data_IF_136092275484
#
_entry.id   IF_136092275484
#
_cell.length_a   1.000
_cell.length_b   1.000
_cell.length_c   1.000
_cell.angle_alpha   90.00
_cell.angle_beta   90.00
_cell.angle_gamma   90.00
#
_symmetry.space_group_name_H-M   'P 1'
#
loop_
_entity.id
_entity.type
_entity.pdbx_description
1 polymer ?
#
# COMPACT_ATOMS: atom_id res chain seq x y z
N UNK A 1 6.59 10.84 -37.67
CA UNK A 1 6.02 10.53 -36.19
C UNK A 1 4.83 10.50 -36.56
N UNK A 2 4.90 8.67 -35.77
CA UNK A 2 3.92 8.27 -35.63
C UNK A 2 3.50 7.93 -33.98
N UNK A 3 4.70 8.24 -33.37
CA UNK A 3 4.60 7.92 -31.78
C UNK A 3 3.27 7.97 -30.89
N UNK A 4 2.67 9.64 -30.92
CA UNK A 4 2.09 10.30 -30.39
C UNK A 4 0.62 9.32 -30.40
N UNK A 5 -0.27 8.83 -30.91
CA UNK A 5 -0.67 7.91 -31.46
C UNK A 5 -1.05 6.65 -30.83
N UNK A 6 0.02 6.22 -31.22
CA UNK A 6 0.51 4.44 -30.41
C UNK A 6 0.93 4.76 -28.95
N UNK A 7 1.13 5.39 -28.39
CA UNK A 7 1.25 6.35 -27.25
C UNK A 7 -0.02 6.24 -26.15
N UNK A 8 -0.87 6.98 -27.04
CA UNK A 8 -2.32 6.93 -25.95
C UNK A 8 -3.38 5.62 -26.34
N UNK A 9 -2.61 4.82 -27.01
CA UNK A 9 -3.51 3.51 -27.45
C UNK A 9 -2.62 2.63 -26.29
N UNK A 10 -1.27 2.47 -26.22
CA UNK A 10 -0.71 1.77 -25.26
C UNK A 10 -0.96 2.13 -23.80
N UNK A 11 -1.36 3.67 -23.82
CA UNK A 11 -1.82 3.87 -22.08
C UNK A 11 -2.93 3.34 -21.89
N UNK A 12 -4.01 3.53 -22.87
CA UNK A 12 -5.46 2.91 -22.77
C UNK A 12 -5.40 1.40 -22.08
N UNK A 13 -4.62 0.62 -22.78
CA UNK A 13 -4.36 -0.49 -23.10
C UNK A 13 -4.06 -1.03 -21.53
N UNK A 14 -2.75 -0.33 -20.73
CA UNK A 14 -2.18 -0.60 -19.66
C UNK A 14 -3.48 -0.35 -18.42
N UNK A 15 -3.90 1.01 -18.73
CA UNK A 15 -5.25 0.66 -17.86
C UNK A 15 -6.21 -0.04 -17.81
N UNK A 16 -6.47 0.11 -19.00
CA UNK A 16 -7.70 -1.24 -19.36
C UNK A 16 -7.26 -2.76 -18.13
N UNK A 17 -5.96 -2.96 -18.33
CA UNK A 17 -5.25 -4.33 -18.02
C UNK A 17 -5.69 -4.49 -16.25
N UNK A 18 -4.93 -3.02 -15.97
CA UNK A 18 -4.98 -2.76 -14.26
C UNK A 18 -6.04 -2.43 -13.49
N UNK A 19 -6.90 -2.06 -14.71
CA UNK A 19 -8.59 -1.93 -14.31
C UNK A 19 -9.08 -3.60 -14.23
N UNK A 20 -8.81 -3.97 -14.96
CA UNK A 20 -9.61 -5.64 -15.28
C UNK A 20 -8.81 -6.12 -13.96
N UNK A 21 -7.60 -6.07 -13.39
CA UNK A 21 -6.86 -6.61 -12.81
C UNK A 21 -7.48 -6.49 -11.28
N UNK A 22 -7.55 -5.35 -11.60
CA UNK A 22 -8.08 -5.29 -9.42
C UNK A 22 -9.74 -5.44 -9.98
N UNK A 23 -10.96 -5.74 -10.54
CA UNK A 23 -11.67 -6.12 -10.78
C UNK A 23 -12.20 -7.70 -10.26
N UNK A 24 -11.10 -8.64 -11.17
CA UNK A 24 -11.09 -9.21 -10.86
C UNK A 24 -10.51 -10.14 -9.25
N UNK A 25 -9.43 -9.56 -8.79
CA UNK A 25 -8.90 -9.59 -7.55
C UNK A 25 -10.48 -9.72 -6.44
N UNK A 26 -11.36 -8.63 -6.62
CA UNK A 26 -12.67 -9.25 -5.69
C UNK A 26 -13.16 -9.96 -5.65
N UNK A 27 -12.99 -10.78 -6.69
CA UNK A 27 -13.67 -12.28 -6.90
C UNK A 27 -13.12 -13.42 -6.56
N UNK A 28 -11.73 -13.43 -7.00
CA UNK A 28 -10.64 -14.69 -6.76
C UNK A 28 -9.14 -13.72 -6.13
N UNK A 29 -8.75 -14.92 -5.39
CA UNK A 29 -7.14 -14.55 -4.94
C UNK A 29 -6.44 -14.42 -6.18
N UNK A 30 -5.46 -13.60 -5.63
CA UNK A 30 -4.40 -13.28 -6.77
C UNK A 30 -3.69 -14.65 -7.05
N UNK A 31 -3.49 -15.83 -5.97
CA UNK A 31 -2.92 -16.95 -6.34
C UNK A 31 -3.85 -17.69 -8.00
N UNK A 32 -4.71 -17.30 -7.87
CA UNK A 32 -5.56 -18.27 -8.90
C UNK A 32 -5.69 -17.10 -10.26
N UNK A 33 -5.32 -15.90 -10.29
CA UNK A 33 -5.11 -15.24 -11.07
C UNK A 33 -4.13 -15.85 -12.15
N UNK A 34 -4.59 -15.06 -13.52
CA UNK A 34 -3.32 -15.62 -14.61
C UNK A 34 -3.51 -14.87 -15.78
N UNK A 35 -2.70 -14.55 -16.54
CA UNK A 35 -2.50 -13.86 -17.66
C UNK A 35 -4.02 -13.69 -18.58
N UNK A 36 -4.50 -15.47 -18.56
CA UNK A 36 -5.14 -16.17 -19.53
C UNK A 36 -7.00 -14.99 -18.97
N UNK A 37 -6.95 -15.45 -17.79
CA UNK A 37 -8.29 -14.68 -16.89
C UNK A 37 -8.64 -13.43 -17.22
N UNK A 38 -7.43 -12.52 -17.55
CA UNK A 38 -6.97 -11.01 -18.01
C UNK A 38 -7.47 -11.15 -18.68
N UNK A 39 -6.83 -11.50 -19.89
CA UNK A 39 -7.31 -11.34 -21.02
C UNK A 39 -8.55 -11.59 -21.71
N UNK A 40 -9.05 -12.64 -21.16
CA UNK A 40 -10.87 -13.23 -21.35
C UNK A 40 -11.51 -12.19 -20.84
N UNK A 41 -11.20 -11.43 -19.50
CA UNK A 41 -11.80 -10.25 -18.92
C UNK A 41 -12.04 -9.01 -19.82
N UNK A 42 -10.25 -9.02 -20.12
CA UNK A 42 -10.69 -7.56 -20.47
C UNK A 42 -10.61 -7.11 -22.16
N UNK A 43 -11.26 -8.44 -22.81
CA UNK A 43 -11.33 -9.06 -24.14
C UNK A 43 -10.31 -8.48 -25.09
N UNK A 44 -9.01 -8.60 -24.85
CA UNK A 44 -7.83 -8.84 -25.35
C UNK A 44 -7.00 -9.86 -25.63
N UNK A 45 -6.17 -10.55 -26.89
CA UNK A 45 -5.50 -10.91 -27.10
C UNK A 45 -4.25 -11.18 -26.23
N UNK A 46 -3.53 -12.15 -26.33
CA UNK A 46 -2.63 -12.92 -25.25
C UNK A 46 -1.57 -11.48 -26.08
N UNK A 47 -1.12 -11.65 -27.20
CA UNK A 47 -0.09 -10.99 -28.13
C UNK A 47 -0.14 -9.31 -27.25
N UNK A 48 -1.29 -9.28 -27.39
CA UNK A 48 -1.52 -7.94 -26.91
C UNK A 48 -0.74 -7.66 -25.16
N UNK A 49 -1.34 -8.42 -24.73
CA UNK A 49 -0.85 -8.28 -22.68
C UNK A 49 0.29 -8.39 -23.27
N UNK A 50 1.55 -8.85 -24.27
CA UNK A 50 2.76 -9.07 -23.97
C UNK A 50 3.40 -7.78 -24.51
N UNK A 51 2.70 -7.12 -25.37
CA UNK A 51 2.86 -5.63 -25.93
C UNK A 51 3.76 -4.49 -24.98
N UNK A 52 2.43 -5.34 -23.82
CA UNK A 52 2.78 -3.96 -22.61
C UNK A 52 3.62 -4.49 -20.83
N UNK A 53 3.05 -5.65 -21.08
CA UNK A 53 3.59 -6.68 -19.69
C UNK A 53 4.13 -7.96 -19.96
N UNK A 54 5.40 -8.44 -19.72
CA UNK A 54 5.97 -9.53 -19.41
C UNK A 54 5.38 -10.60 -19.04
N UNK A 55 4.85 -10.24 -17.43
CA UNK A 55 3.75 -11.66 -16.45
C UNK A 55 3.23 -10.47 -15.41
N UNK A 56 2.50 -11.15 -14.92
CA UNK A 56 1.23 -11.32 -13.74
C UNK A 56 2.19 -9.84 -13.12
N UNK A 57 3.41 -10.01 -12.66
CA UNK A 57 4.11 -9.61 -11.85
C UNK A 57 4.51 -8.20 -11.60
N UNK A 58 4.83 -7.77 -13.00
CA UNK A 58 4.86 -6.48 -13.82
C UNK A 58 3.38 -5.72 -13.39
N UNK A 59 2.38 -6.16 -14.11
CA UNK A 59 1.18 -5.45 -13.52
C UNK A 59 0.77 -4.86 -12.32
N UNK A 60 1.25 -5.70 -10.90
CA UNK A 60 0.76 -5.74 -9.84
C UNK A 60 1.64 -4.75 -9.51
N UNK A 61 3.03 -4.93 -9.45
CA UNK A 61 3.98 -3.51 -9.32
C UNK A 61 3.51 -2.23 -10.08
N UNK A 62 3.32 -1.68 -11.02
CA UNK A 62 2.48 -0.83 -11.45
C UNK A 62 1.31 -0.16 -10.92
N UNK A 63 0.21 -1.42 -10.38
CA UNK A 63 -0.52 -1.39 -9.80
C UNK A 63 -0.25 -0.97 -8.27
N UNK A 64 0.92 -1.13 -7.94
CA UNK A 64 1.22 -0.63 -6.57
C UNK A 64 1.58 0.73 -6.31
N UNK A 65 2.55 1.18 -7.47
CA UNK A 65 2.86 2.21 -7.67
C UNK A 65 1.94 3.26 -7.86
N UNK A 66 0.43 3.08 -9.06
CA UNK A 66 -0.35 3.78 -9.10
C UNK A 66 -0.58 4.22 -7.38
N UNK A 67 -1.09 3.10 -6.54
CA UNK A 67 -1.51 3.27 -5.31
C UNK A 67 -0.68 4.52 -4.20
N UNK A 68 0.38 4.10 -4.67
CA UNK A 68 1.47 4.61 -3.71
C UNK A 68 1.44 6.24 -4.26
N UNK A 69 1.68 5.88 -5.14
CA UNK A 69 1.86 7.78 -5.67
C UNK A 69 0.55 8.32 -5.80
N UNK A 70 -0.86 7.59 -5.15
CA UNK A 70 -1.94 8.42 -5.23
C UNK A 70 -1.99 9.36 -3.62
N UNK A 71 -1.05 8.55 -3.01
CA UNK A 71 -1.01 8.51 -1.41
C UNK A 71 0.21 9.60 -0.71
N UNK A 72 0.71 9.31 -2.02
CA UNK A 72 1.91 10.73 -1.90
C UNK A 72 1.39 12.26 -2.51
N UNK A 73 0.62 12.16 -3.43
CA UNK A 73 0.06 13.35 -4.14
C UNK A 73 -0.82 13.84 -3.15
N UNK A 74 -1.85 12.83 -2.60
CA UNK A 74 -2.19 13.63 -1.09
C UNK A 74 -1.73 14.39 -0.58
N UNK A 75 -0.37 13.48 0.06
CA UNK A 75 0.37 14.20 0.87
C UNK A 75 0.91 15.48 0.64
N UNK A 76 1.02 15.73 -0.64
CA UNK A 76 1.50 17.07 -0.91
C UNK A 76 0.78 18.10 -1.01
N UNK A 77 -0.39 17.74 -0.93
CA UNK A 77 -1.71 18.98 -0.82
C UNK A 77 -2.32 18.94 0.28
N UNK A 78 -1.82 18.39 0.94
CA UNK A 78 -2.22 18.49 3.21
C UNK A 78 -1.17 18.94 3.78
N UNK A 79 -0.32 19.58 3.80
CA UNK A 79 0.46 20.15 4.66
C UNK A 79 -0.63 20.89 6.14
N UNK A 80 -0.84 20.32 7.13
CA UNK A 80 -1.56 20.06 8.36
C UNK A 80 -0.87 19.10 9.40
N UNK A 81 -0.83 19.82 10.60
CA UNK A 81 -0.26 18.70 11.59
C UNK A 81 -0.86 17.26 11.82
N UNK A 82 -1.95 16.94 10.92
CA UNK A 82 -2.78 15.28 11.23
C UNK A 82 -2.10 14.84 10.26
N UNK A 83 -0.96 15.09 9.82
CA UNK A 83 -0.24 14.35 8.48
C UNK A 83 0.56 13.06 9.13
N UNK A 84 0.35 12.75 9.95
CA UNK A 84 0.55 11.97 11.45
C UNK A 84 0.58 10.68 11.45
N UNK A 85 -0.66 10.07 10.60
CA UNK A 85 -0.45 8.72 10.04
C UNK A 85 0.11 7.78 9.49
N UNK A 86 0.34 6.88 10.03
CA UNK A 86 1.14 5.95 9.12
C UNK A 86 1.16 5.45 7.92
N UNK A 87 1.65 5.15 7.19
CA UNK A 87 1.24 5.10 5.65
C UNK A 87 0.47 3.98 5.36
N UNK A 88 0.13 3.05 6.60
CA UNK A 88 -0.97 1.68 6.88
C UNK A 88 -1.99 2.28 7.34
N UNK A 89 -2.15 3.56 8.00
CA UNK A 89 -3.15 4.00 8.13
C UNK A 89 -4.26 5.22 7.31
N UNK A 90 -3.43 5.58 6.16
CA UNK A 90 -4.26 6.35 5.16
C UNK A 90 -4.97 5.62 4.42
N UNK A 91 -6.19 6.75 4.24
CA UNK A 91 -7.14 5.99 3.51
C UNK A 91 -6.64 5.66 2.06
N UNK A 92 -6.48 4.49 1.82
CA UNK A 92 -6.42 3.87 0.27
C UNK A 92 -7.97 4.56 -0.57
N UNK A 93 -7.78 4.90 -1.93
CA UNK A 93 -8.96 5.30 -2.62
C UNK A 93 -9.68 3.41 -2.76
N UNK A 94 -11.17 3.90 -2.29
CA UNK A 94 -11.98 2.18 -2.41
C UNK A 94 -11.20 1.56 -3.36
N UNK A 95 -10.54 1.68 -4.92
CA UNK A 95 -10.40 1.14 -5.55
C UNK A 95 -8.82 0.24 -5.18
N UNK A 96 -8.16 0.29 -4.63
CA UNK A 96 -7.11 -0.15 -4.39
C UNK A 96 -7.16 -1.16 -3.57
N UNK A 97 -8.38 -0.86 -2.21
CA UNK A 97 -8.89 -1.59 -1.53
C UNK A 97 -8.42 -3.38 -1.29
N UNK A 98 -9.16 -3.92 -2.45
CA UNK A 98 -9.26 -5.37 -2.93
C UNK A 98 -7.56 -5.93 -2.37
N UNK A 99 -6.34 -5.32 -2.74
CA UNK A 99 -5.22 -5.50 -2.92
C UNK A 99 -4.69 -6.38 -0.85
N UNK A 100 -5.51 -5.11 -0.45
CA UNK A 100 -5.08 -5.47 1.22
C UNK A 100 -5.93 -6.74 1.60
N UNK A 101 -7.11 -7.02 1.04
CA UNK A 101 -7.83 -7.87 1.29
C UNK A 101 -7.35 -9.70 0.95
N UNK A 102 -6.38 -9.49 -0.50
CA UNK A 102 -5.47 -10.73 -0.29
C UNK A 102 -4.79 -10.91 0.24
N UNK A 103 -4.54 -12.28 0.85
CA UNK A 103 -3.95 -12.79 1.94
C UNK A 103 -1.95 -12.36 1.49
N UNK A 104 -2.04 -13.02 -0.11
CA UNK A 104 -0.35 -12.77 -0.28
C UNK A 104 0.03 -11.03 -0.96
N UNK A 105 -0.81 -10.83 -1.40
CA UNK A 105 -0.56 -9.19 -1.88
C UNK A 105 -0.16 -8.28 -0.37
N UNK A 106 -1.60 -8.01 0.50
CA UNK A 106 -1.14 -7.65 1.41
C UNK A 106 -0.19 -7.68 2.45
N UNK A 107 0.81 -9.20 2.36
CA UNK A 107 1.33 -9.38 3.08
C UNK A 107 2.67 -8.04 2.38
N UNK A 108 2.87 -8.58 0.64
CA UNK A 108 4.16 -8.00 0.13
C UNK A 108 3.54 -6.53 0.22
N UNK A 109 2.78 -5.70 0.19
CA UNK A 109 2.39 -4.63 0.34
C UNK A 109 3.16 -4.35 2.04
N UNK A 110 2.30 -4.72 2.74
CA UNK A 110 3.10 -4.26 4.15
C UNK A 110 4.79 -4.42 4.28
N UNK A 111 5.57 -5.54 3.86
CA UNK A 111 6.75 -5.74 3.32
C UNK A 111 7.45 -3.83 2.63
N UNK A 112 6.72 -3.79 1.73
CA UNK A 112 6.91 -3.07 0.96
C UNK A 112 7.04 -1.47 1.45
N UNK A 113 5.69 -1.09 2.24
CA UNK A 113 5.61 0.03 2.74
C UNK A 113 6.28 0.30 3.96
N UNK A 114 6.83 -1.28 4.75
CA UNK A 114 7.58 -0.83 6.02
C UNK A 114 9.15 -0.73 5.06
N UNK A 115 9.65 -1.33 4.29
CA UNK A 115 10.93 -1.05 3.81
C UNK A 115 10.90 0.61 3.33
N UNK A 116 10.07 1.31 2.59
CA UNK A 116 9.81 2.41 1.97
C UNK A 116 9.89 3.34 3.58
N UNK A 117 9.08 3.36 4.39
CA UNK A 117 9.25 3.99 5.87
C UNK A 117 10.16 3.79 6.72
N UNK A 118 11.05 2.98 6.80
CA UNK A 118 11.91 2.50 7.70
C UNK A 118 13.01 3.19 7.65
N UNK A 119 13.77 3.69 6.87
CA UNK A 119 15.21 4.41 6.90
C UNK A 119 14.73 6.10 7.84
N UNK A 120 13.52 6.72 7.53
CA UNK A 120 12.80 7.70 7.95
C UNK A 120 12.20 8.20 9.40
N UNK A 121 11.78 6.81 9.74
CA UNK A 121 11.27 6.31 10.58
C UNK A 121 12.09 5.98 11.91
N UNK A 122 13.28 5.03 11.86
CA UNK A 122 14.20 4.72 12.71
C UNK A 122 15.06 6.29 13.24
N UNK A 123 15.64 6.91 11.53
CA UNK A 123 15.97 8.26 11.87
C UNK A 123 15.31 8.88 13.38
N UNK A 124 14.36 9.27 13.08
CA UNK A 124 13.12 9.75 13.91
C UNK A 124 12.75 9.12 15.05
N UNK A 125 12.89 7.91 15.71
CA UNK A 125 12.88 7.26 16.47
C UNK A 125 13.84 7.62 17.62
N UNK A 126 15.23 7.06 16.60
CA UNK A 126 16.32 7.60 17.47
C UNK A 126 16.49 8.77 18.08
N UNK A 127 16.19 10.00 17.02
CA UNK A 127 16.37 11.37 17.43
C UNK A 127 15.35 12.01 18.70
N UNK A 128 14.62 11.42 18.69
CA UNK A 128 12.93 11.67 19.37
C UNK A 128 12.79 10.82 20.76
N UNK A 129 13.77 9.81 20.87
CA UNK A 129 13.52 9.36 22.28
C UNK A 129 14.58 8.47 22.58
N UNK A 130 15.85 8.93 21.98
CA UNK A 130 17.15 8.76 22.38
C UNK A 130 17.58 7.23 22.46
N UNK A 131 16.93 5.72 21.23
CA UNK A 131 17.10 4.99 20.99
C UNK A 131 18.28 4.58 20.60
N UNK A 132 19.06 3.01 20.38
CA UNK A 132 19.63 2.93 19.47
C UNK A 132 19.14 2.56 17.98
N UNK A 133 19.93 2.22 17.12
CA UNK A 133 19.50 2.17 15.96
C UNK A 133 18.58 0.80 15.60
N UNK A 134 19.48 0.15 16.82
CA UNK A 134 18.42 -1.70 16.67
C UNK A 134 17.26 -1.18 17.75
N UNK A 135 17.21 -0.61 18.77
CA UNK A 135 15.93 -0.53 19.44
C UNK A 135 14.79 0.52 18.72
N UNK A 136 15.41 1.27 17.80
CA UNK A 136 14.74 2.00 16.96
C UNK A 136 13.83 0.79 15.77
N UNK A 137 14.63 0.20 15.06
CA UNK A 137 14.47 -0.68 14.23
C UNK A 137 13.29 -1.98 14.78
N UNK A 138 13.65 -2.46 15.89
CA UNK A 138 12.55 -3.14 16.54
C UNK A 138 11.18 -2.60 16.70
N UNK A 139 11.25 -1.48 17.61
CA UNK A 139 10.16 -0.51 18.00
C UNK A 139 9.21 -0.40 16.32
N UNK A 140 9.78 0.31 15.82
CA UNK A 140 9.32 0.21 14.38
C UNK A 140 8.55 -0.74 13.54
N UNK A 141 9.54 -1.94 13.46
CA UNK A 141 8.66 -3.20 13.13
C UNK A 141 7.61 -3.81 14.04
N UNK A 142 7.62 -3.14 14.76
CA UNK A 142 5.94 -3.95 15.99
C UNK A 142 5.43 -2.59 15.90
N UNK A 143 5.39 -1.43 15.97
CA UNK A 143 4.78 -0.60 15.77
C UNK A 143 3.86 -0.62 14.36
N UNK A 144 4.57 -0.82 13.62
CA UNK A 144 4.53 -0.56 11.78
C UNK A 144 3.46 -2.22 11.38
N UNK A 145 3.65 -3.26 11.65
CA UNK A 145 3.37 -4.71 11.83
C UNK A 145 1.87 -4.70 12.31
N UNK A 146 1.95 -4.24 13.45
CA UNK A 146 0.75 -4.10 14.67
C UNK A 146 -0.61 -3.50 14.13
N UNK A 147 -0.05 -1.86 13.62
CA UNK A 147 -0.81 -1.46 13.48
C UNK A 147 -1.36 -1.61 11.53
N UNK A 148 -0.94 -2.18 11.41
CA UNK A 148 -0.97 -2.77 9.75
C UNK A 148 -1.79 -4.16 9.51
N UNK A 149 -1.69 -5.18 11.33
CA UNK A 149 -2.74 -6.34 11.73
C UNK A 149 -3.80 -5.72 12.17
N UNK A 150 -3.97 -4.67 12.68
CA UNK A 150 -5.26 -4.10 12.77
C UNK A 150 -5.80 -3.29 11.97
N UNK A 151 -5.25 -2.90 11.48
CA UNK A 151 -6.02 -2.29 9.68
C UNK A 151 -6.82 -3.36 9.35
N UNK A 152 -5.90 -4.05 9.15
CA UNK A 152 -6.67 -5.37 8.38
C UNK A 152 -7.38 -6.16 8.91
N UNK A 153 -7.64 -5.87 10.73
CA UNK A 153 -8.65 -7.43 11.34
C UNK A 153 -9.74 -6.04 10.57
N UNK A 154 -9.97 -4.43 10.72
CA UNK A 154 -10.93 -3.72 10.81
C UNK A 154 -11.01 -3.25 9.20
N UNK A 155 -11.24 -4.16 8.30
CA UNK A 155 -10.96 -4.17 6.73
C UNK A 155 -10.90 -2.84 5.92
N UNK A 156 -10.13 -2.25 6.67
CA UNK A 156 -9.42 -0.74 6.27
C UNK A 156 -10.96 -0.05 6.40
N UNK A 157 -12.32 -0.24 6.93
CA UNK A 157 -12.75 0.70 7.03
C UNK A 157 -13.00 2.02 7.79
N UNK A 158 -13.14 3.63 7.38
CA UNK A 158 -12.99 4.34 8.29
C UNK A 158 -14.35 4.87 9.20
N UNK A 159 -14.92 3.93 10.12
CA UNK A 159 -15.17 3.95 10.82
C UNK A 159 -15.60 4.44 12.21
N UNK A 160 -16.59 4.61 13.14
CA UNK A 160 -16.33 5.11 14.07
C UNK A 160 -15.42 3.99 15.28
N UNK A 161 -15.37 3.22 14.84
CA UNK A 161 -14.96 1.76 15.81
C UNK A 161 -13.48 1.73 15.79
N UNK A 162 -13.42 1.82 14.09
CA UNK A 162 -11.70 2.19 13.94
C UNK A 162 -10.70 3.55 14.40
N UNK A 163 -11.48 4.58 14.31
CA UNK A 163 -11.49 5.68 14.91
C UNK A 163 -11.06 5.79 16.55
N UNK A 164 -11.84 4.95 17.39
CA UNK A 164 -11.81 4.38 18.54
C UNK A 164 -10.58 3.66 19.02
N UNK A 165 -10.32 2.55 17.92
CA UNK A 165 -9.18 1.59 18.05
C UNK A 165 -7.83 2.35 17.77
N UNK A 166 -7.75 3.42 16.35
CA UNK A 166 -6.26 4.11 15.77
C UNK A 166 -6.27 5.06 17.35
N UNK A 167 -7.16 5.68 17.80
CA UNK A 167 -6.79 6.55 19.01
C UNK A 167 -6.40 5.96 20.20
N UNK A 168 -6.81 4.93 20.54
CA UNK A 168 -6.70 3.56 21.93
C UNK A 168 -5.11 3.38 21.66
N UNK A 169 -4.90 2.89 20.04
CA UNK A 169 -3.21 2.59 19.70
C UNK A 169 -2.39 3.34 19.73
N UNK A 170 -2.63 4.39 19.22
CA UNK A 170 -1.63 5.90 19.54
C UNK A 170 -1.22 6.01 20.68
N UNK A 171 -2.23 6.73 21.34
CA UNK A 171 -1.90 6.80 22.81
C UNK A 171 -1.17 5.86 23.36
N UNK A 172 -0.94 4.21 23.42
CA UNK A 172 -0.65 3.22 23.68
C UNK A 172 0.54 3.51 23.20
N UNK A 173 1.01 3.92 21.97
CA UNK A 173 2.55 3.69 21.40
C UNK A 173 3.12 4.96 21.81
N UNK A 174 2.41 6.48 21.89
CA UNK A 174 3.24 7.29 22.07
C UNK A 174 3.42 7.46 24.03
N UNK A 175 2.46 6.98 24.76
CA UNK A 175 3.04 6.57 25.97
C UNK A 175 4.09 6.18 26.23
N UNK A 176 3.84 4.69 26.07
CA UNK A 176 5.20 3.47 25.83
C UNK A 176 6.75 4.45 24.93
N UNK A 177 6.52 5.28 24.22
CA UNK A 177 7.62 5.71 23.73
C UNK A 177 8.56 6.62 24.42
N UNK A 178 7.61 7.59 25.50
CA UNK A 178 8.01 8.44 26.09
C UNK A 178 8.65 7.96 27.25
N UNK A 179 8.20 6.88 27.05
CA UNK A 179 8.96 6.11 29.09
C UNK A 179 10.18 5.15 28.60
N UNK A 180 10.10 4.65 27.10
CA UNK A 180 11.28 4.13 26.83
C UNK A 180 12.64 4.31 27.22
N UNK A 181 12.73 5.94 26.84
CA UNK A 181 14.45 6.78 27.38
C UNK A 181 15.19 6.83 28.29
N UNK A 182 14.33 6.53 29.54
CA UNK A 182 14.84 6.20 31.23
C UNK A 182 14.81 5.06 31.19
N UNK A 183 15.68 4.03 30.77
CA UNK A 183 16.00 2.80 30.69
C UNK A 183 17.54 2.60 30.73
#
# INVERSE_FOLDING_TARGET
>A
MKKRKDDIRAKYTCRLIKDTFLELLENISYEKLNISIICKKAKIARATFYLHYNNLNQVLIEVLDDALELTDNINNKNLNESDKEPLCQKSITSKYQVLFNDFYLSNYIASRLYNYAKKDSIKKFMKNYNLTEYEAEKLFLFIFYGSFSINKSLKWEKNEEWNKVQNLISKFVEYGLKHSSNS
#
